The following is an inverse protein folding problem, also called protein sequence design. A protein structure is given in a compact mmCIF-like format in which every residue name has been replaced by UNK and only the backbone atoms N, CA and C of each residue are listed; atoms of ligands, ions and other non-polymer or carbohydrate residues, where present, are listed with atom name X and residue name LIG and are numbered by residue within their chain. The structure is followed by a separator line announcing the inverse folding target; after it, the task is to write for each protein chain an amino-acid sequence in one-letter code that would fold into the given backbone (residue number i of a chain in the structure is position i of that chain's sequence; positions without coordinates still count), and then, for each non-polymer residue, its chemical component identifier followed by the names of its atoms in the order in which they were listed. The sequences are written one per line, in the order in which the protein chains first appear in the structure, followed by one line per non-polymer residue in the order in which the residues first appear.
data_IF_543345315148
#
_entry.id   IF_543345315148
#
_cell.length_a   1.000
_cell.length_b   1.000
_cell.length_c   1.000
_cell.angle_alpha   90.00
_cell.angle_beta   90.00
_cell.angle_gamma   90.00
#
_symmetry.space_group_name_H-M   'P 1'
#
loop_
_entity.id
_entity.type
_entity.pdbx_description
1 polymer ?
#
# COMPACT_ATOMS: atom_id res chain seq x y z
N UNK A 1 -36.64 49.44 4.59
CA UNK A 1 -37.71 48.83 4.66
C UNK A 1 -38.63 48.64 3.85
N UNK A 2 -39.17 47.79 2.88
CA UNK A 2 -38.67 46.22 3.33
C UNK A 2 -38.23 45.62 2.30
N UNK A 3 -37.39 44.24 2.24
CA UNK A 3 -37.55 42.72 2.74
C UNK A 3 -38.91 41.64 1.73
N UNK A 4 -38.29 41.23 0.48
CA UNK A 4 -38.79 39.76 1.08
C UNK A 4 -38.95 39.24 -0.55
N UNK A 5 -37.85 37.72 -0.10
CA UNK A 5 -38.59 36.49 -0.68
C UNK A 5 -38.31 36.13 -1.76
N UNK A 6 -38.13 34.82 -2.67
CA UNK A 6 -37.81 33.45 -1.85
C UNK A 6 -36.88 33.16 -3.04
N UNK A 7 -36.87 31.41 -2.73
CA UNK A 7 -36.04 30.58 -3.13
C UNK A 7 -37.06 29.70 -4.35
N UNK A 8 -36.10 29.35 -4.66
CA UNK A 8 -36.17 28.07 -5.17
C UNK A 8 -35.76 27.44 -7.05
N UNK A 9 -34.70 27.50 -7.50
CA UNK A 9 -34.43 25.78 -8.40
C UNK A 9 -33.03 25.35 -8.42
N UNK A 10 -32.15 24.58 -7.63
CA UNK A 10 -31.23 23.54 -7.97
C UNK A 10 -32.11 22.58 -9.07
N UNK A 11 -31.07 23.02 -10.29
CA UNK A 11 -31.86 21.26 -11.29
C UNK A 11 -30.97 20.55 -10.74
N UNK A 12 -31.09 19.08 -10.86
CA UNK A 12 -30.77 18.29 -11.07
C UNK A 12 -29.24 17.93 -12.03
N UNK A 13 -28.35 17.73 -10.89
CA UNK A 13 -27.73 16.78 -12.41
C UNK A 13 -27.03 15.53 -11.49
N UNK A 14 -27.97 14.50 -12.09
CA UNK A 14 -27.57 12.89 -11.84
C UNK A 14 -25.94 13.07 -11.96
N UNK A 15 -25.05 12.74 -11.54
CA UNK A 15 -23.75 12.09 -11.68
C UNK A 15 -23.84 10.33 -11.75
N UNK A 16 -23.30 10.09 -12.78
CA UNK A 16 -23.71 8.57 -13.19
C UNK A 16 -22.87 7.99 -12.19
N UNK A 17 -23.41 7.57 -11.01
CA UNK A 17 -22.79 6.27 -10.18
C UNK A 17 -22.48 5.11 -10.64
N UNK A 18 -20.69 5.18 -10.94
CA UNK A 18 -19.82 4.12 -11.36
C UNK A 18 -18.56 4.47 -12.03
N UNK A 19 -17.86 4.86 -11.21
CA UNK A 19 -16.37 5.39 -11.57
C UNK A 19 -15.47 4.60 -9.85
N UNK A 20 -14.85 3.16 -10.39
CA UNK A 20 -14.18 2.99 -9.55
C UNK A 20 -13.23 3.81 -8.82
N UNK A 21 -12.77 3.46 -7.56
CA UNK A 21 -11.51 4.40 -6.92
C UNK A 21 -10.70 4.83 -7.63
N UNK A 22 -10.54 3.92 -8.51
CA UNK A 22 -8.74 3.87 -9.33
C UNK A 22 -9.11 5.10 -10.55
N UNK A 23 -10.69 5.18 -11.41
CA UNK A 23 -10.79 6.34 -12.11
C UNK A 23 -10.85 7.66 -11.68
N UNK A 24 -11.19 7.69 -10.06
CA UNK A 24 -11.19 9.12 -9.48
C UNK A 24 -9.85 9.63 -9.58
N UNK A 25 -9.16 8.93 -9.30
CA UNK A 25 -7.36 9.61 -9.36
C UNK A 25 -6.82 10.19 -10.84
N UNK A 26 -7.35 9.03 -11.61
CA UNK A 26 -7.52 10.02 -13.06
C UNK A 26 -7.68 10.83 -13.23
N UNK A 27 -9.47 10.98 -12.91
CA UNK A 27 -10.29 12.27 -13.36
C UNK A 27 -9.70 13.60 -12.43
N UNK A 28 -9.06 13.30 -11.32
CA UNK A 28 -8.18 14.85 -10.06
C UNK A 28 -6.99 15.14 -10.69
N UNK A 29 -5.85 14.31 -11.39
CA UNK A 29 -5.04 14.70 -12.00
C UNK A 29 -5.14 15.51 -13.32
N UNK A 30 -6.14 15.30 -14.06
CA UNK A 30 -6.82 15.62 -15.23
C UNK A 30 -7.07 17.53 -14.65
N UNK A 31 -7.75 17.76 -13.65
CA UNK A 31 -8.43 18.89 -13.36
C UNK A 31 -7.81 20.24 -12.91
N UNK A 32 -6.57 19.43 -12.55
CA UNK A 32 -5.50 20.75 -11.57
C UNK A 32 -4.31 21.74 -11.93
N UNK A 33 -4.96 21.28 -14.30
CA UNK A 33 -4.38 22.19 -14.68
C UNK A 33 -4.71 23.77 -14.55
N UNK A 34 -5.12 24.45 -13.93
CA UNK A 34 -5.82 25.95 -13.22
C UNK A 34 -5.89 26.02 -11.77
N UNK A 35 -5.26 26.92 -11.37
CA UNK A 35 -5.72 28.07 -10.64
C UNK A 35 -6.37 27.92 -9.19
N UNK A 36 -5.66 27.97 -7.75
CA UNK A 36 -6.09 27.36 -6.77
C UNK A 36 -6.69 27.71 -5.75
N UNK A 37 -7.72 28.09 -5.53
CA UNK A 37 -8.68 28.49 -4.77
C UNK A 37 -9.57 27.26 -3.31
N UNK A 38 -9.90 28.42 -2.28
CA UNK A 38 -10.01 27.43 -1.16
C UNK A 38 -10.93 26.24 -1.17
N UNK A 39 -11.88 26.12 -2.71
CA UNK A 39 -12.68 24.84 -2.51
C UNK A 39 -11.68 23.34 -2.60
N UNK A 40 -10.29 23.78 -2.76
CA UNK A 40 -9.55 22.59 -3.70
C UNK A 40 -9.24 21.98 -2.01
N UNK A 41 -9.46 22.35 -0.61
CA UNK A 41 -8.79 21.72 0.57
C UNK A 41 -10.43 20.78 0.97
N UNK A 42 -11.39 20.78 0.50
CA UNK A 42 -12.58 20.00 0.36
C UNK A 42 -12.74 18.81 -0.48
N UNK A 43 -12.20 18.96 -2.01
CA UNK A 43 -12.02 18.38 -2.46
C UNK A 43 -10.58 16.99 -1.96
N UNK A 44 -9.82 17.39 -1.48
CA UNK A 44 -8.37 16.80 -0.82
C UNK A 44 -8.71 15.71 0.18
N UNK A 45 -10.20 16.18 1.48
CA UNK A 45 -10.14 15.56 2.51
C UNK A 45 -11.13 14.44 1.94
N UNK A 46 -11.69 14.41 0.75
CA UNK A 46 -12.82 13.32 0.12
C UNK A 46 -11.77 12.28 -0.68
N UNK A 47 -10.63 12.72 -1.13
CA UNK A 47 -9.81 11.54 -1.77
C UNK A 47 -9.23 10.86 -0.95
N UNK A 48 -8.85 11.62 0.51
CA UNK A 48 -7.96 10.62 1.63
C UNK A 48 -9.50 9.73 1.68
N UNK A 49 -10.47 10.04 1.90
CA UNK A 49 -11.88 9.03 2.41
C UNK A 49 -11.83 8.03 1.47
N UNK A 50 -11.40 8.39 0.40
CA UNK A 50 -12.10 7.19 -0.59
C UNK A 50 -10.47 6.16 -0.35
N UNK A 51 -9.25 6.75 -0.17
CA UNK A 51 -8.44 5.90 -0.09
C UNK A 51 -8.50 4.78 1.08
N UNK A 52 -9.08 5.13 1.91
CA UNK A 52 -9.65 4.36 3.34
C UNK A 52 -10.69 3.62 3.13
N UNK A 53 -11.92 3.85 2.31
CA UNK A 53 -13.29 3.00 1.90
C UNK A 53 -13.50 3.03 0.77
N UNK A 54 -13.44 1.73 0.40
CA UNK A 54 -14.15 1.31 -0.68
C UNK A 54 -15.52 0.79 0.00
N UNK A 55 -16.73 1.82 -0.82
CA UNK A 55 -18.19 1.77 -0.44
C UNK A 55 -19.09 0.44 -0.07
N UNK A 56 -19.60 -0.01 0.57
CA UNK A 56 -20.24 -0.79 0.66
C UNK A 56 -21.96 -0.57 -0.41
N UNK A 57 -21.92 -1.42 -0.97
CA UNK A 57 -23.65 -1.85 -2.05
C UNK A 57 -23.95 -3.15 -1.89
N UNK A 58 -25.18 -3.18 -0.44
CA UNK A 58 -25.69 -4.64 -0.49
C UNK A 58 -25.98 -5.35 -2.01
N UNK A 59 -25.53 -6.48 -2.38
CA UNK A 59 -26.33 -7.31 -3.14
C UNK A 59 -26.99 -8.37 -2.88
N UNK A 60 -28.24 -8.60 -3.16
CA UNK A 60 -29.24 -9.56 -2.91
C UNK A 60 -28.34 -10.94 -3.66
N UNK A 61 -28.80 -11.96 -2.98
CA UNK A 61 -28.31 -13.61 -3.82
C UNK A 61 -29.13 -13.94 -5.09
N UNK A 62 -28.64 -13.40 -6.12
CA UNK A 62 -29.09 -13.63 -7.75
C UNK A 62 -28.05 -15.29 -8.02
N UNK A 63 -28.93 -16.47 -8.41
CA UNK A 63 -28.55 -17.01 -8.64
C UNK A 63 -27.56 -17.32 -9.78
N UNK A 64 -26.34 -17.96 -9.93
CA UNK A 64 -25.38 -18.68 -11.21
C UNK A 64 -24.87 -17.56 -12.02
N UNK A 65 -24.14 -16.36 -11.19
CA UNK A 65 -23.03 -15.35 -12.05
C UNK A 65 -21.56 -16.00 -12.53
N UNK A 66 -21.23 -15.32 -13.94
CA UNK A 66 -19.96 -15.22 -13.47
C UNK A 66 -19.33 -13.89 -12.78
N UNK A 67 -18.45 -14.57 -12.01
CA UNK A 67 -17.80 -13.73 -11.30
C UNK A 67 -17.12 -12.62 -11.80
N UNK A 68 -17.58 -11.29 -11.37
CA UNK A 68 -16.87 -9.82 -11.99
C UNK A 68 -15.43 -9.69 -11.03
N UNK A 69 -14.53 -9.40 -11.81
CA UNK A 69 -13.34 -9.35 -11.52
C UNK A 69 -12.74 -8.52 -10.18
N UNK A 70 -13.85 -7.22 -10.31
CA UNK A 70 -13.74 -6.70 -8.90
C UNK A 70 -14.46 -6.86 -7.90
N UNK A 71 -15.37 -7.45 -7.83
CA UNK A 71 -15.80 -8.43 -6.84
C UNK A 71 -15.09 -8.94 -5.91
N UNK A 72 -15.47 -8.38 -4.44
CA UNK A 72 -14.66 -8.88 -3.23
C UNK A 72 -14.65 -10.25 -3.28
N UNK A 73 -13.34 -10.97 -2.86
CA UNK A 73 -12.94 -12.34 -2.11
C UNK A 73 -12.88 -12.41 -0.79
N UNK A 74 -12.99 -11.34 -0.32
CA UNK A 74 -12.41 -10.94 0.91
C UNK A 74 -12.58 -9.34 1.32
N UNK A 75 -14.10 -9.06 2.03
CA UNK A 75 -14.54 -7.83 2.09
C UNK A 75 -13.84 -6.56 3.17
N UNK A 76 -13.74 -5.86 2.52
CA UNK A 76 -13.10 -4.46 3.66
C UNK A 76 -14.51 -4.90 4.58
N UNK A 77 -14.11 -4.24 6.18
CA UNK A 77 -14.97 -3.61 7.23
C UNK A 77 -16.04 -4.60 7.80
N UNK A 78 -15.45 -6.44 7.70
CA UNK A 78 -15.67 -7.21 8.37
C UNK A 78 -15.13 -7.70 9.74
N UNK A 79 -15.49 -7.30 10.99
CA UNK A 79 -15.12 -7.93 12.08
C UNK A 79 -14.85 -9.16 12.33
N UNK A 80 -13.71 -9.78 11.73
CA UNK A 80 -13.17 -11.03 11.52
C UNK A 80 -12.73 -11.17 12.76
N UNK A 81 -12.53 -11.49 13.88
CA UNK A 81 -11.59 -12.25 15.06
C UNK A 81 -11.98 -10.68 15.73
N UNK A 82 -12.26 -9.56 15.69
CA UNK A 82 -12.22 -8.24 16.37
C UNK A 82 -10.78 -7.59 15.65
N UNK A 83 -10.59 -8.16 14.55
CA UNK A 83 -9.33 -7.81 13.65
C UNK A 83 -10.45 -6.94 11.92
N UNK A 84 -10.58 -5.92 12.40
CA UNK A 84 -11.03 -4.86 10.83
C UNK A 84 -10.66 -5.23 9.64
N UNK A 85 -10.46 -5.95 9.08
CA UNK A 85 -9.75 -6.23 7.77
C UNK A 85 -10.17 -4.86 7.24
N UNK A 86 -9.50 -3.85 6.54
CA UNK A 86 -9.21 -2.90 5.85
C UNK A 86 -9.29 -2.93 4.34
N UNK A 87 -7.94 -4.14 3.90
CA UNK A 87 -7.68 -3.75 2.65
C UNK A 87 -8.60 -5.26 1.57
N UNK A 88 -9.77 -5.02 1.15
CA UNK A 88 -10.49 -5.90 0.79
C UNK A 88 -9.64 -6.51 -0.63
N UNK A 89 -9.73 -7.82 -0.57
CA UNK A 89 -9.06 -8.58 -1.74
C UNK A 89 -9.82 -9.11 -2.80
N UNK A 90 -9.62 -9.03 -4.22
CA UNK A 90 -10.76 -9.50 -4.91
C UNK A 90 -10.38 -10.79 -5.74
N UNK A 91 -11.21 -10.94 -6.66
CA UNK A 91 -10.80 -12.20 -7.34
C UNK A 91 -9.89 -12.02 -8.15
N UNK A 92 -9.88 -11.01 -8.48
CA UNK A 92 -8.26 -10.31 -9.68
C UNK A 92 -6.96 -10.81 -8.84
N UNK A 93 -7.12 -10.38 -7.59
CA UNK A 93 -6.09 -10.28 -6.55
C UNK A 93 -5.83 -11.65 -6.52
N UNK A 94 -6.26 -12.65 -6.30
CA UNK A 94 -6.41 -14.00 -6.21
C UNK A 94 -5.59 -14.34 -6.64
N UNK A 95 -6.19 -14.11 -8.07
CA UNK A 95 -5.79 -15.12 -9.82
C UNK A 95 -4.35 -14.26 -9.99
N UNK A 96 -3.82 -13.08 -9.36
CA UNK A 96 -2.32 -12.58 -9.88
C UNK A 96 -1.65 -12.93 -8.51
N UNK A 97 -2.00 -13.40 -7.14
CA UNK A 97 -1.50 -14.04 -6.15
C UNK A 97 -1.43 -15.74 -6.45
N UNK A 98 -1.71 -15.98 -7.28
CA UNK A 98 -1.75 -17.65 -7.65
C UNK A 98 -0.64 -17.72 -8.45
N UNK A 99 -0.15 -16.43 -9.57
CA UNK A 99 0.79 -17.26 -10.71
C UNK A 99 1.05 -15.89 -11.65
N UNK A 100 0.35 -14.88 -10.87
CA UNK A 100 0.96 -13.58 -11.93
C UNK A 100 1.75 -12.53 -11.07
N UNK A 101 1.70 -11.14 -11.54
CA UNK A 101 2.43 -10.27 -10.50
C UNK A 101 1.32 -9.94 -9.36
N UNK A 102 2.12 -9.48 -8.70
CA UNK A 102 1.50 -8.95 -7.16
C UNK A 102 0.72 -7.77 -7.40
N UNK A 103 0.06 -7.05 -7.31
CA UNK A 103 -0.81 -5.99 -6.98
C UNK A 103 -0.57 -5.64 -5.90
N UNK A 104 -0.68 -3.87 -5.71
CA UNK A 104 -0.46 -3.04 -4.64
C UNK A 104 -1.47 -3.78 -3.69
N UNK A 105 -2.45 -4.30 -3.81
CA UNK A 105 -3.76 -4.74 -3.17
C UNK A 105 -2.84 -6.43 -2.32
N UNK A 106 -2.29 -6.88 -3.24
CA UNK A 106 -1.62 -7.92 -2.30
C UNK A 106 -0.92 -7.57 -1.38
N UNK A 107 -0.03 -6.68 -1.91
CA UNK A 107 1.63 -6.38 -0.83
C UNK A 107 0.55 -5.09 0.50
N UNK A 108 -0.56 -4.47 0.50
CA UNK A 108 -0.80 -4.07 1.16
C UNK A 108 -1.51 -4.51 2.21
N UNK A 109 -2.51 -6.13 1.44
CA UNK A 109 -3.27 -6.96 2.23
C UNK A 109 -1.78 -7.72 3.32
N UNK A 110 -0.61 -7.93 2.59
CA UNK A 110 0.41 -8.32 3.27
C UNK A 110 0.68 -7.70 4.76
N UNK A 111 1.36 -6.12 4.50
CA UNK A 111 1.63 -5.20 5.07
C UNK A 111 0.33 -5.32 6.39
N UNK A 112 -0.73 -5.04 6.40
CA UNK A 112 -1.70 -5.52 6.94
C UNK A 112 -1.59 -6.31 7.86
N UNK A 113 -1.92 -7.61 7.42
CA UNK A 113 -1.50 -8.88 8.32
C UNK A 113 -0.33 -8.67 9.31
N UNK A 114 0.92 -8.51 8.67
CA UNK A 114 1.59 -8.05 9.55
C UNK A 114 1.85 -7.07 11.06
N UNK A 115 0.80 -5.94 9.88
CA UNK A 115 1.02 -4.81 11.53
C UNK A 115 -0.48 -5.34 11.79
N UNK A 116 -0.99 -6.37 12.01
CA UNK A 116 -2.38 -7.04 13.05
C UNK A 116 -1.56 -8.14 13.63
N UNK A 117 -1.45 -9.48 13.04
CA UNK A 117 -0.53 -10.28 13.32
C UNK A 117 0.64 -10.18 14.15
N UNK A 118 1.52 -9.37 14.06
CA UNK A 118 2.91 -9.74 14.65
C UNK A 118 3.09 -8.29 15.28
N UNK A 119 2.94 -6.80 14.44
CA UNK A 119 3.49 -5.79 15.57
C UNK A 119 2.59 -5.74 17.30
N UNK A 120 1.69 -5.96 17.13
CA UNK A 120 0.76 -5.83 18.54
C UNK A 120 1.76 -6.44 19.47
N UNK A 121 2.49 -7.63 19.41
CA UNK A 121 3.36 -8.80 19.97
C UNK A 121 4.89 -7.87 20.37
N UNK A 122 4.76 -6.45 19.83
CA UNK A 122 6.33 -5.65 20.51
C UNK A 122 5.08 -4.49 20.28
N UNK A 123 4.65 -3.84 21.41
CA UNK A 123 4.36 -2.69 21.80
C UNK A 123 5.13 -1.36 21.55
N UNK A 124 6.49 -1.68 21.50
CA UNK A 124 7.71 -0.75 21.61
C UNK A 124 8.43 -0.62 20.30
N UNK A 125 7.78 -1.19 19.46
CA UNK A 125 7.98 -1.20 17.86
C UNK A 125 7.84 0.22 17.53
N UNK A 126 9.02 0.92 16.74
CA UNK A 126 7.95 2.16 16.15
C UNK A 126 8.41 1.54 14.82
N UNK A 127 7.41 1.19 14.03
CA UNK A 127 7.84 0.57 12.60
C UNK A 127 6.33 0.75 11.70
N UNK A 128 6.50 1.60 10.67
CA UNK A 128 5.59 1.97 9.77
C UNK A 128 5.61 1.21 8.22
N UNK A 129 4.74 0.29 8.07
CA UNK A 129 4.69 0.00 6.73
C UNK A 129 3.74 0.88 5.81
N UNK A 130 4.19 1.29 4.95
CA UNK A 130 3.76 2.28 4.37
C UNK A 130 3.64 2.12 3.54
N UNK A 131 1.85 1.85 2.84
CA UNK A 131 1.53 0.94 1.70
C UNK A 131 2.06 1.27 0.15
N UNK A 132 1.63 0.47 -0.73
CA UNK A 132 1.53 0.81 -2.14
C UNK A 132 1.75 2.19 -2.86
N UNK A 133 0.40 2.21 -2.73
CA UNK A 133 -0.53 3.30 -3.11
C UNK A 133 0.16 4.36 -2.46
N UNK A 134 0.59 4.83 -1.16
CA UNK A 134 0.77 5.96 -0.57
C UNK A 134 2.30 6.57 -0.87
N UNK A 135 3.45 5.19 -1.09
CA UNK A 135 4.50 5.10 -1.80
C UNK A 135 4.77 5.88 -3.00
N UNK A 136 3.60 5.29 -3.87
CA UNK A 136 3.80 5.74 -5.27
C UNK A 136 3.43 6.93 -4.86
N UNK A 137 2.22 7.66 -4.56
CA UNK A 137 2.24 9.07 -4.18
C UNK A 137 2.65 10.57 -3.42
N UNK A 138 3.93 9.47 -2.57
CA UNK A 138 5.42 9.85 -2.08
C UNK A 138 6.11 10.27 -2.92
N UNK A 139 6.23 9.33 -3.95
CA UNK A 139 7.34 9.55 -5.42
C UNK A 139 6.72 10.23 -6.43
N UNK A 140 5.28 10.50 -6.46
CA UNK A 140 5.04 11.19 -8.00
C UNK A 140 4.61 12.54 -7.51
N UNK A 141 4.53 13.18 -6.22
CA UNK A 141 3.71 14.68 -5.80
C UNK A 141 5.51 15.12 -5.75
N UNK A 142 5.42 16.21 -6.39
CA UNK A 142 6.55 17.11 -6.23
C UNK A 142 6.76 18.01 -5.09
N UNK A 143 5.75 18.37 -4.40
CA UNK A 143 5.56 19.18 -3.17
C UNK A 143 5.06 18.43 -2.20
N UNK A 144 5.50 18.24 -1.31
CA UNK A 144 5.58 17.11 0.05
C UNK A 144 4.44 17.95 0.72
N UNK A 145 4.27 19.13 0.83
CA UNK A 145 3.34 19.45 1.69
C UNK A 145 1.89 19.55 1.35
N UNK A 146 1.58 18.87 0.27
CA UNK A 146 -0.01 18.51 -0.31
C UNK A 146 -0.28 17.36 -0.10
N UNK A 147 0.87 16.60 0.43
CA UNK A 147 0.61 14.66 0.54
C UNK A 147 0.80 14.64 2.33
N UNK A 148 1.17 15.19 3.02
CA UNK A 148 1.77 15.78 4.88
C UNK A 148 -0.03 15.15 5.19
N UNK A 149 -0.90 15.18 5.11
CA UNK A 149 -2.11 14.88 5.52
C UNK A 149 -2.54 13.34 5.33
N UNK A 150 -1.98 13.24 4.10
CA UNK A 150 -2.54 11.83 3.67
C UNK A 150 -1.20 11.06 4.13
N UNK A 151 -0.29 11.25 4.58
CA UNK A 151 1.03 10.23 4.94
C UNK A 151 0.75 9.99 6.54
N UNK A 152 1.52 9.34 6.87
CA UNK A 152 0.93 8.93 8.65
C UNK A 152 2.00 9.67 9.22
N UNK A 153 1.97 9.97 10.64
CA UNK A 153 2.78 10.40 11.42
C UNK A 153 4.22 9.99 11.56
N UNK A 154 5.22 10.31 11.25
CA UNK A 154 6.82 9.39 11.32
C UNK A 154 7.17 10.01 12.63
N UNK A 155 6.78 11.00 13.50
CA UNK A 155 7.44 11.90 14.40
C UNK A 155 8.31 11.38 15.32
N UNK A 156 7.78 9.77 15.54
CA UNK A 156 8.31 8.76 16.38
C UNK A 156 8.76 7.65 15.82
N UNK A 157 8.64 7.23 14.65
CA UNK A 157 9.28 6.58 13.88
C UNK A 157 10.72 5.86 14.02
N UNK A 158 10.90 4.18 14.18
CA UNK A 158 12.14 3.98 13.87
C UNK A 158 13.06 3.30 12.74
N UNK A 159 11.81 2.39 11.85
CA UNK A 159 12.24 1.85 10.85
C UNK A 159 10.83 2.08 10.24
N UNK A 160 10.53 2.17 8.82
CA UNK A 160 10.11 2.56 7.50
C UNK A 160 10.34 1.50 6.38
N UNK A 161 9.30 0.72 6.22
CA UNK A 161 9.11 -0.31 4.84
C UNK A 161 8.31 0.39 3.98
N UNK A 162 9.05 0.40 2.59
CA UNK A 162 8.13 1.26 1.56
C UNK A 162 8.53 0.32 -0.10
N UNK A 163 7.24 -0.13 -0.22
CA UNK A 163 7.21 -1.00 -1.34
C UNK A 163 7.16 0.04 -2.18
N UNK A 164 8.31 -0.55 -3.58
CA UNK A 164 9.18 0.29 -4.54
C UNK A 164 8.10 0.31 -5.46
N UNK A 165 7.49 0.86 -6.72
CA UNK A 165 7.48 0.35 -8.01
C UNK A 165 8.23 1.41 -9.24
N UNK A 166 8.45 1.43 -10.43
CA UNK A 166 8.90 1.92 -11.34
C UNK A 166 7.55 2.65 -12.18
N UNK A 167 6.67 2.29 -11.66
CA UNK A 167 5.32 2.54 -12.68
C UNK A 167 5.80 4.36 -12.80
N UNK A 168 5.30 5.15 -14.46
CA UNK A 168 5.63 6.50 -14.48
C UNK A 168 4.63 6.95 -14.90
N UNK A 169 3.37 6.84 -14.64
CA UNK A 169 2.17 7.29 -14.64
C UNK A 169 0.92 7.12 -14.10
N UNK A 170 0.93 8.50 -13.58
CA UNK A 170 -0.17 8.04 -12.57
C UNK A 170 -1.20 8.32 -12.83
N UNK A 171 -1.98 7.93 -13.97
CA UNK A 171 -3.16 7.67 -15.01
C UNK A 171 -3.12 6.82 -15.53
N UNK A 172 -1.99 5.32 -15.58
CA UNK A 172 -2.20 4.56 -16.21
C UNK A 172 -2.53 3.52 -14.51
N UNK A 173 -3.48 2.73 -14.56
CA UNK A 173 -3.88 1.65 -13.37
C UNK A 173 -2.66 0.36 -13.96
N UNK A 174 -2.31 0.02 -12.64
CA UNK A 174 -1.16 -1.09 -12.79
C UNK A 174 -0.30 -0.96 -14.17
N UNK A 175 0.20 0.30 -13.83
CA UNK A 175 1.44 0.59 -14.20
C UNK A 175 2.62 0.25 -13.91
N UNK A 176 3.91 0.20 -14.30
CA UNK A 176 5.33 -0.06 -13.77
C UNK A 176 5.50 -1.41 -14.28
N UNK A 177 6.57 -2.02 -14.01
CA UNK A 177 7.35 -4.00 -14.38
C UNK A 177 8.18 -4.06 -13.43
N UNK A 178 7.76 -3.26 -12.19
CA UNK A 178 9.11 -4.23 -11.29
C UNK A 178 9.13 -3.67 -9.57
N UNK A 179 8.49 -4.25 -8.89
CA UNK A 179 8.76 -4.69 -7.70
C UNK A 179 10.10 -4.51 -6.60
N UNK A 180 10.31 -3.46 -5.68
CA UNK A 180 11.82 -3.58 -5.22
C UNK A 180 11.25 -2.73 -3.89
N UNK A 181 12.28 -3.42 -2.10
CA UNK A 181 11.71 -2.42 -0.97
C UNK A 181 12.87 -1.35 -0.80
N UNK A 182 12.11 -0.72 0.03
CA UNK A 182 13.29 0.41 0.48
C UNK A 182 12.79 0.13 2.17
N UNK A 183 13.81 -0.29 2.85
CA UNK A 183 13.87 -0.52 4.42
C UNK A 183 14.62 1.09 4.96
N UNK A 184 14.15 2.41 5.30
CA UNK A 184 14.56 3.44 6.22
C UNK A 184 14.79 3.10 7.82
N UNK A 185 15.83 3.04 8.05
CA UNK A 185 16.53 3.26 9.50
C UNK A 185 15.94 4.86 9.74
N UNK A 186 15.24 5.66 10.44
CA UNK A 186 15.29 6.71 10.57
C UNK A 186 16.46 6.75 11.75
N UNK A 187 16.24 6.75 12.77
CA UNK A 187 17.68 6.43 13.83
C UNK A 187 18.46 6.54 13.21
N UNK A 188 19.21 5.51 12.22
CA UNK A 188 20.91 5.61 11.74
C UNK A 188 21.04 6.57 10.57
N UNK A 189 20.18 7.20 10.13
CA UNK A 189 19.54 7.89 8.84
C UNK A 189 20.03 7.41 7.29
N UNK A 190 19.89 5.94 7.77
CA UNK A 190 20.16 5.15 6.12
C UNK A 190 18.99 4.61 5.40
N UNK A 191 18.62 4.35 4.21
CA UNK A 191 17.91 3.73 3.70
C UNK A 191 18.72 2.49 2.68
N UNK A 192 17.80 0.96 3.19
CA UNK A 192 18.27 -0.18 2.43
C UNK A 192 17.77 -0.43 1.28
N UNK A 193 18.19 -0.65 0.56
CA UNK A 193 17.08 -0.74 -0.88
C UNK A 193 17.27 -2.49 -1.47
N UNK A 194 16.54 -3.32 -1.67
CA UNK A 194 16.41 -4.29 -2.10
C UNK A 194 15.38 -4.96 -2.90
N UNK A 195 16.31 -5.27 -4.28
CA UNK A 195 15.98 -5.43 -5.27
C UNK A 195 16.22 -6.85 -6.02
N UNK A 196 15.02 -7.48 -6.27
CA UNK A 196 15.34 -9.06 -6.73
C UNK A 196 15.56 -9.00 -8.09
N UNK A 197 16.07 -8.15 -9.08
CA UNK A 197 15.99 -7.57 -10.34
C UNK A 197 17.50 -6.61 -11.26
N UNK A 198 18.22 -7.13 -10.02
CA UNK A 198 19.91 -6.47 -10.45
C UNK A 198 19.63 -5.14 -10.40
N UNK A 199 19.35 -4.56 -9.64
CA UNK A 199 19.01 -2.98 -9.14
C UNK A 199 18.45 -2.42 -10.22
N UNK A 200 17.17 -3.33 -10.83
CA UNK A 200 16.43 -2.13 -12.20
C UNK A 200 15.65 -1.16 -11.56
N UNK A 201 15.41 -1.04 -10.08
CA UNK A 201 14.65 -0.08 -9.48
C UNK A 201 15.75 1.14 -8.53
N UNK A 202 17.20 1.24 -9.43
CA UNK A 202 18.10 1.80 -8.28
C UNK A 202 18.03 3.17 -8.28
N UNK A 203 17.34 3.60 -9.36
CA UNK A 203 16.89 5.03 -9.37
C UNK A 203 15.56 5.61 -8.59
N UNK A 204 14.85 4.71 -9.02
CA UNK A 204 13.83 4.49 -7.77
C UNK A 204 13.73 4.48 -6.71
N UNK A 205 14.81 3.74 -5.77
CA UNK A 205 15.01 3.43 -4.38
C UNK A 205 15.43 4.55 -4.19
N UNK A 206 16.66 5.21 -4.99
CA UNK A 206 17.46 6.24 -4.38
C UNK A 206 16.32 7.88 -4.55
N UNK A 207 15.15 7.68 -5.55
CA UNK A 207 14.32 8.94 -5.23
C UNK A 207 13.59 8.51 -4.39
N UNK A 208 12.70 7.56 -3.78
CA UNK A 208 11.97 7.30 -2.75
C UNK A 208 12.96 7.76 -1.39
N UNK A 209 14.28 7.81 -1.08
CA UNK A 209 15.02 7.99 -0.12
C UNK A 209 15.51 9.17 -0.03
N UNK A 210 15.53 9.95 -1.21
CA UNK A 210 15.42 11.27 -0.92
C UNK A 210 14.07 11.91 -0.60
N UNK A 211 13.04 11.53 -0.95
CA UNK A 211 11.23 12.28 -0.87
C UNK A 211 11.12 11.36 0.86
N UNK A 212 11.72 10.58 1.51
CA UNK A 212 11.38 10.46 3.08
C UNK A 212 12.77 10.82 3.57
N UNK A 213 13.77 11.19 3.04
CA UNK A 213 14.47 12.25 3.76
C UNK A 213 13.99 13.91 3.33
N UNK A 214 13.04 14.25 3.02
CA UNK A 214 12.46 15.25 3.01
C UNK A 214 11.41 15.68 4.62
N UNK A 215 10.40 14.19 3.74
CA UNK A 215 9.79 13.97 5.11
C UNK A 215 10.44 13.98 6.72
N UNK A 216 10.98 13.20 6.87
CA UNK A 216 11.48 13.01 7.81
C UNK A 216 12.88 14.70 8.31
N UNK A 217 12.81 15.00 7.37
CA UNK A 217 13.58 16.55 7.91
C UNK A 217 15.16 16.10 8.56
N UNK A 218 15.35 15.34 7.97
CA UNK A 218 16.73 14.76 7.98
C UNK A 218 17.46 13.93 7.09
N UNK A 219 19.02 14.20 6.29
CA UNK A 219 19.83 13.48 5.31
C UNK A 219 19.55 11.89 5.78
N UNK A 220 19.39 11.33 4.53
CA UNK A 220 19.56 9.49 4.41
C UNK A 220 20.67 9.09 3.25
N UNK A 221 21.45 8.33 4.18
CA UNK A 221 22.05 7.71 3.04
C UNK A 221 21.61 6.68 2.38
N UNK A 222 21.56 6.66 0.78
CA UNK A 222 21.13 5.07 0.07
C UNK A 222 22.40 4.44 0.20
N UNK A 223 21.60 2.88 0.50
CA UNK A 223 22.33 1.87 0.19
C UNK A 223 21.55 0.89 -0.50
N UNK A 224 22.17 0.43 -1.77
CA UNK A 224 21.94 -0.33 -2.71
C UNK A 224 22.58 -1.83 -2.15
N UNK A 225 21.74 -2.83 -1.58
CA UNK A 225 21.90 -4.30 -1.11
C UNK A 225 22.24 -5.03 -2.72
N UNK A 226 23.56 -4.98 -3.10
CA UNK A 226 24.23 -5.82 -4.43
C UNK A 226 24.14 -7.40 -3.96
N UNK A 227 24.00 -8.22 -2.46
CA UNK A 227 23.69 -9.11 -1.95
C UNK A 227 21.63 -9.21 -1.66
N UNK A 228 21.00 -8.63 -2.44
CA UNK A 228 19.96 -9.18 -2.57
C UNK A 228 19.63 -10.51 -3.23
N UNK A 229 18.71 -11.49 -2.46
CA UNK A 229 18.35 -12.13 -3.56
C UNK A 229 17.94 -12.20 -4.74
N UNK A 230 18.24 -13.00 -5.59
CA UNK A 230 17.76 -12.30 -7.02
C UNK A 230 16.82 -13.33 -7.29
N UNK A 231 15.64 -12.98 -8.31
CA UNK A 231 14.61 -13.83 -8.89
C UNK A 231 14.51 -14.42 -10.46
N UNK A 232 14.27 -15.82 -10.32
CA UNK A 232 14.77 -16.29 -11.83
C UNK A 232 13.78 -16.42 -12.74
N UNK A 233 12.87 -15.94 -12.82
CA UNK A 233 11.25 -15.41 -12.85
C UNK A 233 11.21 -14.08 -12.89
N UNK A 234 10.18 -13.86 -14.57
CA UNK A 234 10.06 -12.48 -14.52
C UNK A 234 8.57 -11.90 -13.36
N UNK A 235 8.07 -12.53 -12.63
CA UNK A 235 6.92 -11.69 -11.73
C UNK A 235 6.66 -11.99 -10.62
N UNK A 236 7.96 -12.74 -9.69
CA UNK A 236 8.02 -12.81 -8.36
C UNK A 236 8.49 -12.01 -7.81
N UNK A 237 8.48 -10.54 -8.27
CA UNK A 237 9.27 -9.54 -7.26
C UNK A 237 8.32 -8.73 -6.25
N UNK A 238 7.41 -8.97 -6.18
CA UNK A 238 6.63 -8.49 -5.37
C UNK A 238 6.26 -9.25 -4.06
N UNK A 239 6.47 -10.92 -4.51
CA UNK A 239 6.69 -11.74 -3.56
C UNK A 239 7.79 -11.63 -2.94
N UNK A 240 8.65 -11.52 -3.39
CA UNK A 240 10.58 -11.29 -2.71
C UNK A 240 10.19 -9.80 -1.71
N UNK A 241 9.45 -8.85 -2.26
CA UNK A 241 9.18 -7.79 -1.61
C UNK A 241 8.05 -8.14 -0.37
N UNK A 242 7.18 -9.25 -0.15
CA UNK A 242 6.81 -9.34 0.79
C UNK A 242 7.57 -10.32 1.87
N UNK A 243 8.51 -10.89 1.06
CA UNK A 243 9.04 -11.97 1.80
C UNK A 243 10.33 -11.39 2.89
N UNK A 244 10.75 -10.56 1.88
CA UNK A 244 11.72 -9.66 2.35
C UNK A 244 11.51 -8.95 3.49
N UNK A 245 10.51 -8.15 3.95
CA UNK A 245 9.52 -7.29 4.53
C UNK A 245 9.35 -7.78 5.59
N UNK A 246 8.75 -9.02 5.66
CA UNK A 246 9.07 -9.93 6.77
C UNK A 246 9.87 -10.19 7.64
N UNK A 247 10.84 -10.76 7.00
CA UNK A 247 12.20 -11.54 7.30
C UNK A 247 12.82 -9.98 8.01
N UNK A 248 13.37 -9.13 7.51
CA UNK A 248 13.75 -7.84 8.10
C UNK A 248 13.21 -7.34 9.14
N UNK A 249 11.72 -7.42 8.62
CA UNK A 249 11.02 -7.06 10.46
C UNK A 249 11.26 -8.38 11.61
N UNK A 250 10.71 -9.47 11.16
CA UNK A 250 10.89 -10.25 12.22
C UNK A 250 12.24 -10.48 12.80
N UNK A 251 12.77 -10.88 12.19
CA UNK A 251 14.29 -12.02 12.57
C UNK A 251 15.73 -10.92 12.53
N UNK A 252 15.31 -9.04 12.12
CA UNK A 252 16.27 -8.51 11.79
C UNK A 252 15.97 -7.48 13.28
N UNK A 253 14.75 -6.48 12.79
CA UNK A 253 13.80 -5.51 13.71
C UNK A 253 13.56 -6.03 15.10
N UNK A 254 12.85 -6.95 15.24
CA UNK A 254 11.88 -7.34 16.56
C UNK A 254 12.84 -8.51 17.20
N UNK A 255 13.73 -9.48 16.75
CA UNK A 255 14.35 -10.32 17.18
C UNK A 255 15.87 -9.94 17.86
N UNK A 256 16.13 -8.98 17.42
CA UNK A 256 17.41 -8.42 17.99
C UNK A 256 16.87 -7.67 18.85
N UNK A 257 18.34 -7.88 20.40
CA UNK A 257 18.75 -7.21 20.87
C UNK A 257 19.24 -5.67 20.87
N UNK A 258 18.61 -4.65 21.59
CA UNK A 258 18.84 -2.79 21.49
C UNK A 258 20.31 -2.93 21.94
N UNK A 259 21.15 -3.87 22.18
CA UNK A 259 22.60 -3.64 21.99
C UNK A 259 22.90 -4.06 21.38
N UNK A 260 22.89 -5.19 20.22
CA UNK A 260 23.26 -5.87 19.08
C UNK A 260 23.14 -5.34 17.87
N UNK A 261 24.80 -5.08 17.02
CA UNK A 261 24.19 -4.38 15.49
C UNK A 261 24.05 -5.51 14.64
N UNK A 262 22.56 -5.16 14.04
CA UNK A 262 21.55 -6.18 12.82
C UNK A 262 22.73 -5.91 11.93
N UNK A 263 23.29 -7.21 11.51
CA UNK A 263 23.70 -6.63 9.57
C UNK A 263 21.84 -6.94 8.87
N UNK A 264 22.19 -5.89 7.82
CA UNK A 264 21.01 -5.95 6.76
C UNK A 264 21.26 -6.53 6.00
N UNK A 265 22.43 -6.95 5.49
CA UNK A 265 22.71 -8.42 4.26
C UNK A 265 21.57 -9.01 4.29
N UNK A 266 21.22 -9.80 3.01
CA UNK A 266 20.62 -10.74 2.83
C UNK A 266 21.39 -11.77 1.66
N UNK A 267 22.44 -11.74 1.83
CA UNK A 267 23.22 -12.47 1.32
C UNK A 267 23.16 -13.92 2.13
N UNK A 268 23.65 -15.09 0.42
CA UNK A 268 23.12 -16.38 1.03
C UNK A 268 21.72 -17.21 1.81
N UNK A 269 20.83 -16.15 1.24
CA UNK A 269 19.27 -16.05 1.99
C UNK A 269 18.45 -16.63 0.87
N UNK A 270 18.05 -17.91 0.86
CA UNK A 270 17.53 -18.76 -0.08
C UNK A 270 16.05 -17.93 0.00
N UNK A 271 15.50 -17.72 -1.15
CA UNK A 271 13.57 -17.51 -1.39
C UNK A 271 13.01 -18.54 -1.87
N UNK A 272 11.77 -19.10 -1.08
CA UNK A 272 10.92 -19.64 -1.15
C UNK A 272 9.42 -18.83 -1.89
N UNK A 273 9.58 -18.18 -3.31
CA UNK A 273 9.27 -17.82 -3.46
C UNK A 273 6.80 -18.27 -3.92
N UNK A 274 7.45 -19.41 -4.33
CA UNK A 274 6.13 -20.91 -4.45
C UNK A 274 5.70 -20.79 -2.85
N UNK A 275 6.47 -21.48 -2.05
CA UNK A 275 6.30 -20.90 -0.34
C UNK A 275 5.51 -19.93 -0.07
N UNK A 276 5.98 -18.93 -0.12
CA UNK A 276 5.29 -17.01 0.11
C UNK A 276 4.26 -17.04 -1.05
N UNK A 277 3.96 -17.58 -1.87
CA UNK A 277 2.43 -17.44 -1.94
C UNK A 277 1.84 -18.07 -1.64
N UNK A 278 2.03 -19.25 -1.74
CA UNK A 278 0.57 -20.31 -0.80
C UNK A 278 0.30 -20.33 0.44
N UNK A 279 1.56 -19.31 1.10
CA UNK A 279 1.51 -18.66 2.91
C UNK A 279 0.47 -17.73 2.36
N UNK A 280 0.44 -17.08 1.94
CA UNK A 280 -0.59 -15.55 1.45
C UNK A 280 -2.03 -16.19 1.04
N UNK A 281 -1.87 -17.53 0.36
CA UNK A 281 -3.25 -17.66 0.23
C UNK A 281 -4.03 -18.48 0.92
N UNK A 282 -3.17 -19.42 2.30
CA UNK A 282 -3.90 -20.18 2.97
C UNK A 282 -4.12 -19.37 3.77
N UNK A 283 -3.44 -17.95 4.25
CA UNK A 283 -4.07 -16.75 5.07
C UNK A 283 -5.59 -15.94 5.01
N UNK A 284 -5.18 -15.74 3.54
CA UNK A 284 -6.64 -14.75 2.74
C UNK A 284 -7.72 -16.06 2.91
N UNK A 285 -7.76 -17.05 2.51
CA UNK A 285 -8.71 -18.01 3.08
C UNK A 285 -8.71 -18.43 4.30
N UNK A 286 -8.43 -18.29 5.23
CA UNK A 286 -8.69 -18.78 6.14
C UNK A 286 -9.22 -17.43 6.75
N UNK A 287 -8.71 -16.09 6.23
CA UNK A 287 -9.74 -15.05 6.94
C UNK A 287 -11.01 -14.95 6.61
N UNK A 288 -11.54 -15.85 5.16
CA UNK A 288 -12.36 -15.94 4.48
C UNK A 288 -13.66 -16.59 5.26
N UNK A 289 -12.78 -18.08 5.82
CA UNK A 289 -13.26 -19.12 5.87
C UNK A 289 -14.15 -18.29 7.63
N UNK A 290 -13.43 -17.80 8.38
CA UNK A 290 -13.44 -17.32 9.94
C UNK A 290 -14.70 -15.95 9.64
N UNK A 291 -14.68 -14.98 8.37
CA UNK A 291 -15.55 -14.46 8.26
C UNK A 291 -17.04 -14.97 7.95
N UNK A 292 -16.76 -15.94 6.84
CA UNK A 292 -18.10 -16.63 6.65
C UNK A 292 -18.50 -17.29 8.24
N UNK A 293 -17.99 -17.64 8.81
CA UNK A 293 -18.50 -18.60 9.97
C UNK A 293 -19.36 -17.27 10.87
N UNK A 294 -18.63 -16.64 11.00
CA UNK A 294 -19.16 -15.41 11.61
C UNK A 294 -20.59 -14.44 11.36
N UNK A 295 -20.38 -14.87 9.82
CA UNK A 295 -22.24 -14.78 9.37
C UNK A 295 -22.66 -15.60 9.69
N UNK A 296 -22.93 -16.59 9.57
CA UNK A 296 -23.80 -18.25 9.91
C UNK A 296 -24.36 -18.22 11.12
#
# INVERSE_FOLDING_TARGET
MPFRKMARHFGDTTWPSLLSPRLAIAAAATALGGRTTAADGQAHALLVSSLLVPGAVGGEAGNGGVLSPQQPYLSSHENILGLLVLIAVTYEDIKSLKNDWLTDNNIAFWEEWLEREVLPKYPQARIILLRPSMTFLLMKEPDMRQIRSALPDFSKVTHIFLPINDARNVAQAEGGSHWSLLLVSAIDGVAFHYDSLGGANYAEGRLATHKMSEILGRPLRYLNLDDSPQQENGSDCGVFVCILMRHLLIKRLLSANAREKVSMSMANKLIDSHGGRKEMLKIIESLRKEGERRRS
#
